data_IF_556343701308
#
_entry.id   IF_556343701308
#
_cell.length_a   1.000
_cell.length_b   1.000
_cell.length_c   1.000
_cell.angle_alpha   90.00
_cell.angle_beta   90.00
_cell.angle_gamma   90.00
#
_symmetry.space_group_name_H-M   'P 1'
#
loop_
_entity.id
_entity.type
_entity.pdbx_description
1 polymer ?
#
# COMPACT_ATOMS: atom_id res chain seq x y z
N UNK A 1 0.42 -24.24 6.07
CA UNK A 1 1.54 -23.76 5.65
C UNK A 1 1.21 -21.70 5.25
N UNK A 2 1.57 -21.13 5.71
CA UNK A 2 1.04 -19.47 5.30
C UNK A 2 2.48 -19.06 4.28
N UNK A 3 1.92 -19.67 3.02
CA UNK A 3 3.55 -18.73 1.98
C UNK A 3 3.65 -17.67 2.39
N UNK A 4 4.84 -17.16 2.62
CA UNK A 4 5.58 -16.20 2.84
C UNK A 4 5.60 -15.17 1.82
N UNK A 5 5.43 -14.05 1.53
CA UNK A 5 4.57 -13.35 0.43
C UNK A 5 6.39 -12.92 0.07
N UNK A 6 6.92 -13.08 -1.16
CA UNK A 6 8.06 -13.15 -1.90
C UNK A 6 7.80 -12.34 -3.39
N UNK A 7 9.10 -11.94 -3.89
CA UNK A 7 8.81 -10.88 -4.78
C UNK A 7 8.24 -11.62 -6.34
N UNK A 8 8.50 -13.22 -6.17
CA UNK A 8 7.78 -14.13 -7.23
C UNK A 8 6.31 -14.00 -7.09
N UNK A 9 5.82 -13.99 -6.37
CA UNK A 9 4.29 -13.90 -5.76
C UNK A 9 3.75 -12.39 -5.98
N UNK A 10 4.22 -11.40 -5.94
CA UNK A 10 3.60 -10.20 -5.24
C UNK A 10 2.76 -9.47 -5.84
N UNK A 11 3.09 -9.79 -7.19
CA UNK A 11 2.38 -8.78 -8.44
C UNK A 11 1.11 -9.59 -8.68
N UNK A 12 0.96 -10.69 -8.42
CA UNK A 12 -0.36 -12.17 -8.29
C UNK A 12 -0.91 -11.29 -7.28
N UNK A 13 -0.32 -11.72 -6.13
CA UNK A 13 -1.11 -11.54 -4.91
C UNK A 13 -1.93 -9.87 -5.03
N UNK A 14 -1.27 -8.86 -5.17
CA UNK A 14 -1.61 -7.73 -5.34
C UNK A 14 -2.95 -7.30 -6.69
N UNK A 15 -2.80 -8.34 -7.56
CA UNK A 15 -4.08 -8.09 -8.62
C UNK A 15 -5.34 -9.32 -8.05
N UNK A 16 -5.12 -9.94 -6.80
CA UNK A 16 -5.89 -10.84 -6.75
C UNK A 16 -7.13 -9.92 -5.21
N UNK A 17 -6.25 -9.48 -4.64
CA UNK A 17 -6.30 -8.28 -3.41
C UNK A 17 -7.14 -7.05 -3.85
N UNK A 18 -6.74 -6.62 -4.86
CA UNK A 18 -7.05 -5.28 -5.70
C UNK A 18 -7.63 -5.45 -7.34
N UNK A 19 -9.23 -5.84 -6.95
CA UNK A 19 -9.57 -6.75 -7.82
C UNK A 19 -9.89 -5.16 -9.15
N UNK A 20 -9.88 -4.29 -8.46
CA UNK A 20 -10.22 -2.83 -9.18
C UNK A 20 -8.74 -2.14 -10.00
N UNK A 21 -7.96 -2.92 -9.95
CA UNK A 21 -6.09 -2.68 -9.99
C UNK A 21 -5.57 -3.85 -10.88
N UNK A 22 -6.32 -4.84 -10.84
CA UNK A 22 -5.86 -5.74 -11.54
C UNK A 22 -4.63 -6.33 -12.69
N UNK A 23 -5.48 -5.43 -13.36
CA UNK A 23 -5.28 -5.70 -15.06
C UNK A 23 -3.48 -4.31 -14.49
N UNK A 24 -3.66 -3.52 -13.78
CA UNK A 24 -2.76 -2.84 -13.92
C UNK A 24 -1.31 -3.59 -13.38
N UNK A 25 -1.25 -4.63 -11.89
CA UNK A 25 0.10 -4.98 -11.68
C UNK A 25 0.16 -6.48 -12.37
N UNK A 26 -1.04 -7.17 -13.31
CA UNK A 26 -0.65 -8.06 -14.48
C UNK A 26 0.39 -7.63 -15.54
N UNK A 27 -0.17 -6.02 -16.63
CA UNK A 27 0.42 -5.57 -17.11
C UNK A 27 2.26 -5.07 -16.73
N UNK A 28 2.51 -5.30 -15.58
CA UNK A 28 3.86 -4.59 -14.88
C UNK A 28 4.55 -6.20 -15.81
N UNK A 29 6.02 -5.56 -16.16
CA UNK A 29 7.00 -6.24 -17.09
C UNK A 29 7.52 -7.63 -15.95
N UNK A 30 7.59 -8.75 -16.30
CA UNK A 30 8.37 -9.57 -15.76
C UNK A 30 10.24 -8.93 -15.10
N UNK A 31 10.11 -9.74 -14.48
CA UNK A 31 11.50 -8.89 -13.08
C UNK A 31 10.84 -7.49 -12.71
N UNK A 32 9.92 -6.90 -12.65
CA UNK A 32 9.89 -5.67 -11.86
C UNK A 32 10.21 -5.84 -10.50
N UNK A 33 10.79 -4.99 -10.12
CA UNK A 33 11.59 -4.59 -8.89
C UNK A 33 9.91 -4.39 -7.60
N UNK A 34 10.48 -5.00 -6.47
CA UNK A 34 9.64 -4.42 -5.38
C UNK A 34 9.67 -3.44 -5.41
N UNK A 35 10.21 -2.30 -5.21
CA UNK A 35 10.04 -0.96 -5.09
C UNK A 35 9.06 -0.39 -6.45
N UNK A 36 9.36 -1.08 -7.28
CA UNK A 36 8.33 -0.06 -8.59
C UNK A 36 6.99 -0.64 -8.10
N UNK A 37 6.71 -1.76 -8.07
CA UNK A 37 5.51 -2.78 -7.51
C UNK A 37 4.64 -1.80 -6.72
N UNK A 38 5.66 -1.63 -5.41
CA UNK A 38 4.59 -0.70 -4.17
C UNK A 38 5.04 0.84 -4.70
N UNK A 39 5.56 1.58 -6.05
CA UNK A 39 5.44 2.74 -6.04
C UNK A 39 3.93 2.38 -7.55
N UNK A 40 3.90 1.60 -7.79
CA UNK A 40 2.65 1.66 -8.52
C UNK A 40 1.20 1.13 -7.76
N UNK A 41 1.51 0.44 -6.83
CA UNK A 41 0.66 0.41 -5.26
C UNK A 41 0.02 1.83 -4.63
N UNK A 42 1.09 2.40 -5.30
CA UNK A 42 0.97 4.17 -3.87
C UNK A 42 0.30 5.15 -5.07
N UNK A 43 0.13 4.75 -6.51
CA UNK A 43 -0.26 5.33 -7.63
C UNK A 43 -1.49 5.17 -7.66
N UNK A 44 -1.67 3.98 -8.14
CA UNK A 44 -3.49 3.29 -7.70
C UNK A 44 -3.76 3.48 -6.36
N UNK A 45 -2.87 3.49 -5.30
CA UNK A 45 -3.85 3.92 -4.34
C UNK A 45 -4.69 5.52 -4.17
N UNK A 46 -3.43 6.30 -4.77
CA UNK A 46 -3.24 8.07 -5.31
C UNK A 46 -4.74 8.24 -6.10
N UNK A 47 -5.01 7.28 -7.28
CA UNK A 47 -5.75 8.06 -8.43
C UNK A 47 -7.33 7.06 -7.83
N UNK A 48 -7.16 6.15 -7.40
CA UNK A 48 -8.59 5.23 -6.64
C UNK A 48 -9.34 6.49 -5.27
N UNK A 49 -8.52 7.18 -4.94
CA UNK A 49 -8.65 7.76 -3.59
C UNK A 49 -9.23 9.49 -4.26
N UNK A 50 -8.77 10.22 -5.56
CA UNK A 50 -8.83 11.18 -5.94
C UNK A 50 -10.41 10.81 -6.92
N UNK A 51 -10.76 9.25 -6.78
CA UNK A 51 -12.18 8.97 -7.73
C UNK A 51 -13.38 9.02 -6.62
N UNK A 52 -12.73 8.77 -5.28
CA UNK A 52 -13.37 8.95 -4.44
C UNK A 52 -14.27 7.12 -4.23
N UNK A 53 -13.07 6.54 -5.10
CA UNK A 53 -13.27 4.84 -4.77
C UNK A 53 -12.91 3.90 -3.47
N UNK A 54 -13.60 4.79 -2.41
CA UNK A 54 -13.24 4.09 -1.16
C UNK A 54 -12.83 2.69 -0.82
N UNK A 55 -14.19 2.21 -1.38
CA UNK A 55 -14.10 1.37 -1.29
C UNK A 55 -12.52 0.00 -2.05
N UNK A 56 -12.45 0.66 -3.06
CA UNK A 56 -11.08 -0.11 -3.93
C UNK A 56 -9.85 0.36 -3.11
N UNK A 57 -9.61 1.78 -2.39
CA UNK A 57 -8.90 2.51 -1.19
C UNK A 57 -8.49 1.59 -0.61
N UNK A 58 -9.87 1.13 0.43
CA UNK A 58 -9.78 0.19 1.04
C UNK A 58 -8.96 -1.47 0.54
N UNK A 59 -9.26 -1.89 0.03
CA UNK A 59 -8.56 -3.40 -0.69
C UNK A 59 -7.20 -2.96 -0.83
N UNK A 60 -6.63 -2.09 -1.28
CA UNK A 60 -5.02 -1.11 -1.18
C UNK A 60 -4.50 -0.61 -0.18
N UNK A 61 -5.00 -0.61 0.91
CA UNK A 61 -4.54 -0.18 2.33
C UNK A 61 -4.88 -1.88 3.18
N UNK A 62 -5.87 -2.88 2.81
CA UNK A 62 -5.37 -4.07 3.02
C UNK A 62 -4.66 -5.10 2.63
N UNK A 63 -4.33 -4.67 1.45
CA UNK A 63 -2.93 -5.20 0.72
C UNK A 63 -1.81 -4.49 1.26
N UNK A 64 -1.46 -3.63 1.73
CA UNK A 64 -0.37 -2.78 1.92
C UNK A 64 0.05 -3.80 3.78
N UNK A 65 -0.98 -3.61 4.55
CA UNK A 65 -1.55 -4.43 5.81
C UNK A 65 -0.68 -5.64 5.58
N UNK A 66 -1.50 -6.54 4.73
CA UNK A 66 -0.67 -8.10 4.80
C UNK A 66 0.84 -8.01 3.86
N UNK A 67 1.17 -7.31 3.45
CA UNK A 67 2.54 -7.01 2.86
C UNK A 67 3.56 -7.00 4.07
N UNK A 68 2.77 -5.84 4.93
CA UNK A 68 3.64 -5.23 6.04
C UNK A 68 3.99 -6.56 7.07
N UNK A 69 3.28 -7.43 7.21
CA UNK A 69 3.02 -8.55 8.29
C UNK A 69 3.38 -9.93 7.88
N UNK A 70 3.32 -9.82 6.48
CA UNK A 70 2.97 -11.61 6.04
C UNK A 70 4.25 -11.51 4.89
N UNK A 71 5.08 -10.59 4.28
CA UNK A 71 5.81 -10.71 3.43
C UNK A 71 7.63 -10.72 4.03
N UNK A 72 8.21 -11.16 2.92
CA UNK A 72 9.85 -11.10 3.52
C UNK A 72 10.55 -10.11 3.83
N UNK A 73 11.18 -9.60 4.71
CA UNK A 73 11.46 -8.90 5.21
C UNK A 73 12.17 -7.43 4.01
N UNK A 74 12.43 -8.32 3.36
CA UNK A 74 13.01 -6.78 1.94
C UNK A 74 11.15 -6.26 1.30
N UNK A 75 10.36 -6.93 1.36
CA UNK A 75 8.76 -6.50 1.18
C UNK A 75 8.47 -5.42 1.92
N UNK A 76 8.11 -6.10 3.39
CA UNK A 76 7.84 -5.38 4.25
C UNK A 76 9.05 -3.53 4.49
N UNK A 77 10.08 -3.72 4.74
CA UNK A 77 10.75 -2.68 4.85
C UNK A 77 10.90 -1.96 3.51
N UNK A 78 10.12 -2.27 2.38
CA UNK A 78 10.28 -1.45 1.27
C UNK A 78 8.62 -0.89 1.46
N UNK A 79 7.60 -1.25 2.23
CA UNK A 79 6.53 -0.79 2.37
C UNK A 79 6.61 0.21 3.12
N UNK A 80 7.32 0.17 4.43
CA UNK A 80 7.71 1.03 5.11
C UNK A 80 8.55 2.51 4.39
N UNK A 81 9.14 2.24 3.58
CA UNK A 81 10.08 3.25 3.35
C UNK A 81 9.38 4.01 1.80
N UNK A 82 8.59 3.30 1.45
CA UNK A 82 7.50 3.72 -0.41
C UNK A 82 5.84 4.07 0.29
N UNK A 83 5.60 2.90 0.83
CA UNK A 83 4.10 3.11 0.57
C UNK A 83 3.60 3.70 1.71
N UNK A 84 4.13 3.17 3.06
CA UNK A 84 3.62 4.44 4.38
C UNK A 84 3.88 6.01 3.95
N UNK A 85 5.26 5.99 3.50
CA UNK A 85 5.79 7.34 3.15
C UNK A 85 5.05 8.25 2.54
N UNK A 86 4.62 7.44 1.32
CA UNK A 86 3.89 8.33 0.50
C UNK A 86 2.50 8.48 0.91
N UNK A 87 1.70 7.46 1.62
CA UNK A 87 0.30 7.80 2.16
C UNK A 87 0.26 8.65 3.11
N UNK A 88 1.42 9.07 4.00
CA UNK A 88 1.65 10.54 4.95
C UNK A 88 1.31 11.42 3.74
N UNK A 89 2.29 11.68 2.32
CA UNK A 89 1.74 12.63 1.59
C UNK A 89 0.16 12.91 1.19
N UNK A 90 -0.18 11.62 1.19
CA UNK A 90 -1.80 11.81 1.02
C UNK A 90 -2.67 12.03 1.62
N UNK A 91 -2.30 11.77 2.95
CA UNK A 91 -3.19 12.21 4.17
C UNK A 91 -2.94 13.61 5.26
N UNK A 92 -1.62 14.28 4.77
CA UNK A 92 -1.34 15.48 4.88
C UNK A 92 -2.18 16.62 4.29
N UNK A 93 -2.85 16.37 2.67
CA UNK A 93 -3.29 17.31 2.08
C UNK A 93 -4.75 18.11 2.67
N UNK A 94 -5.42 17.59 4.12
CA UNK A 94 -6.18 18.21 4.70
C UNK A 94 -7.57 17.89 4.06
N UNK A 95 -7.74 17.76 3.24
CA UNK A 95 -8.94 17.35 2.97
C UNK A 95 -10.43 16.48 2.91
N UNK A 96 -10.82 16.11 2.45
CA UNK A 96 -12.40 15.25 3.44
C UNK A 96 -11.56 13.64 2.78
N UNK A 97 -11.13 13.40 1.55
CA UNK A 97 -10.82 12.10 1.45
C UNK A 97 -9.46 11.73 2.36
N UNK A 98 -9.05 12.54 3.02
CA UNK A 98 -7.69 12.63 3.77
C UNK A 98 -8.80 11.80 5.05
N UNK A 99 -9.54 12.89 5.97
CA UNK A 99 -10.21 12.02 6.23
C UNK A 99 -11.03 10.61 6.31
N UNK A 100 -11.73 10.67 5.26
CA UNK A 100 -11.88 8.82 4.71
C UNK A 100 -11.10 7.94 4.86
N UNK A 101 -9.93 8.14 4.53
CA UNK A 101 -8.28 7.60 4.75
C UNK A 101 -7.97 7.06 5.77
N UNK A 102 -8.00 8.05 6.73
CA UNK A 102 -7.67 8.00 7.81
C UNK A 102 -8.66 6.56 8.32
N UNK A 103 -10.04 6.80 8.54
CA UNK A 103 -10.76 5.69 8.84
C UNK A 103 -10.18 4.33 8.48
N UNK A 104 -10.44 3.96 7.05
CA UNK A 104 -10.00 3.34 6.27
C UNK A 104 -8.55 2.25 6.64
N UNK A 105 -7.49 2.46 7.44
CA UNK A 105 -6.15 2.34 7.99
C UNK A 105 -6.50 1.18 8.17
N UNK A 106 -5.91 0.51 7.83
CA UNK A 106 -5.53 -1.10 9.03
C UNK A 106 -4.65 -0.96 9.88
N UNK A 107 -4.92 -1.40 11.02
CA UNK A 107 -4.29 -1.44 12.80
C UNK A 107 -2.75 -1.36 12.30
N UNK A 108 -2.19 -1.78 11.51
CA UNK A 108 -0.85 -2.05 11.40
C UNK A 108 -0.07 -1.56 11.01
N UNK A 109 -0.59 -0.94 9.85
CA UNK A 109 -0.66 0.10 8.81
C UNK A 109 -0.82 1.32 9.41
N UNK A 110 -2.01 1.71 10.18
CA UNK A 110 -1.93 3.25 11.19
C UNK A 110 -0.65 3.44 12.48
N UNK A 111 -0.63 1.88 12.75
CA UNK A 111 0.64 2.60 13.59
C UNK A 111 2.01 2.62 13.22
N UNK A 112 2.11 1.85 11.89
CA UNK A 112 3.52 2.09 11.73
C UNK A 112 2.88 3.50 10.83
N UNK A 113 2.45 4.07 9.96
CA UNK A 113 2.37 5.57 9.68
C UNK A 113 2.56 6.43 11.22
N UNK A 114 1.72 6.15 12.47
CA UNK A 114 2.06 7.21 13.49
C UNK A 114 3.42 6.44 14.10
N UNK A 115 4.12 5.58 14.09
CA UNK A 115 4.93 5.53 14.45
C UNK A 115 6.12 6.56 13.37
N UNK A 116 5.65 6.64 12.33
CA UNK A 116 6.85 7.42 11.31
C UNK A 116 6.80 8.71 11.73
N UNK A 117 5.34 9.27 11.66
CA UNK A 117 5.42 10.52 11.50
C UNK A 117 5.42 11.42 13.39
N UNK A 118 5.51 10.67 14.28
CA UNK A 118 6.03 10.86 15.65
C UNK A 118 7.73 10.42 15.69
N UNK A 119 8.01 9.54 15.13
CA UNK A 119 9.89 9.49 14.96
C UNK A 119 10.53 10.32 14.15
N UNK A 120 9.42 11.24 13.70
CA UNK A 120 10.23 12.53 12.81
C UNK A 120 10.02 14.07 12.43
N UNK A 121 9.52 14.00 14.53
CA UNK A 121 9.26 15.12 14.87
C UNK A 121 10.45 15.41 15.71
N UNK A 122 10.89 16.24 15.67
CA UNK A 122 12.38 16.25 17.15
C UNK A 122 11.43 16.95 18.07
#
# INVERSE_FOLDING_TARGET
MRTTIDQTNLRQLLAEQIPEAAATFKALPGGTSVFVTLHKLCEVTSVLAHQNRFRAVKHCLLAAEDLLLHAEPRISNAVCSVYVFQLSRLLDKRDARAEVIHYLLPKALRAEYRRQITSCLP
#
